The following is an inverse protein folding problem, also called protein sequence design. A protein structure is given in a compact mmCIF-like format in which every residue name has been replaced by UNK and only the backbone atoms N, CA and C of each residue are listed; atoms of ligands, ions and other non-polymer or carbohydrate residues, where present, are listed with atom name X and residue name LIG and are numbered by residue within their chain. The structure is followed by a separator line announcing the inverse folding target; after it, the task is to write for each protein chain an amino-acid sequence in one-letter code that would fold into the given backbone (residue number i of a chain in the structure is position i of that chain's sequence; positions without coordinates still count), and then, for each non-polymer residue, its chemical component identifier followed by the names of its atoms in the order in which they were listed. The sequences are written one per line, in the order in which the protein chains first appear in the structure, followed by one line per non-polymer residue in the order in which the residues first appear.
data_IF_467303153428
#
_entry.id   IF_467303153428
#
_cell.length_a   1.000
_cell.length_b   1.000
_cell.length_c   1.000
_cell.angle_alpha   90.00
_cell.angle_beta   90.00
_cell.angle_gamma   90.00
#
_symmetry.space_group_name_H-M   'P 1'
#
loop_
_entity.id
_entity.type
_entity.pdbx_description
1 polymer ?
#
# COMPACT_ATOMS: atom_id res chain seq x y z
N UNK A 1 -8.22 -16.47 13.70
CA UNK A 1 -9.31 -14.89 13.83
C UNK A 1 -10.43 -15.96 15.11
N UNK A 2 -10.75 -14.69 15.95
CA UNK A 2 -11.24 -14.69 16.85
C UNK A 2 -12.82 -15.75 16.65
N UNK A 3 -13.36 -16.70 17.16
CA UNK A 3 -14.53 -17.72 17.00
C UNK A 3 -15.81 -16.76 17.23
N UNK A 4 -15.75 -15.90 18.21
CA UNK A 4 -16.88 -14.49 18.56
C UNK A 4 -17.17 -14.06 17.71
N UNK A 5 -15.91 -13.31 16.94
CA UNK A 5 -16.09 -12.01 15.71
C UNK A 5 -16.23 -13.00 14.21
N UNK A 6 -16.22 -14.31 13.64
CA UNK A 6 -16.40 -15.03 13.09
C UNK A 6 -18.12 -15.35 13.21
N UNK A 7 -18.94 -15.71 14.17
CA UNK A 7 -20.24 -15.73 14.04
C UNK A 7 -20.88 -14.25 14.21
N UNK A 8 -20.39 -13.61 14.67
CA UNK A 8 -21.29 -12.09 14.35
C UNK A 8 -21.26 -11.39 13.27
N UNK A 9 -20.12 -11.61 12.69
CA UNK A 9 -19.96 -11.75 11.01
C UNK A 9 -21.00 -12.14 10.41
N UNK A 10 -21.02 -13.26 10.42
CA UNK A 10 -21.54 -14.52 9.44
C UNK A 10 -23.41 -13.79 10.04
N UNK A 11 -23.60 -13.17 11.11
CA UNK A 11 -25.11 -12.74 11.65
C UNK A 11 -25.49 -11.13 10.56
N UNK A 12 -24.36 -10.62 10.10
CA UNK A 12 -24.58 -9.69 9.54
C UNK A 12 -25.12 -9.62 8.01
N UNK A 13 -26.20 -8.62 7.61
CA UNK A 13 -26.75 -8.53 6.49
C UNK A 13 -25.15 -8.17 5.72
N UNK A 14 -24.88 -8.64 4.06
CA UNK A 14 -23.91 -8.50 3.46
C UNK A 14 -23.18 -6.68 3.22
N UNK A 15 -24.49 -6.21 3.55
CA UNK A 15 -24.66 -4.60 2.90
C UNK A 15 -23.51 -4.09 4.06
N UNK A 16 -24.30 -4.37 5.72
CA UNK A 16 -23.49 -4.33 6.95
C UNK A 16 -22.06 -4.18 6.87
N UNK A 17 -22.28 -5.83 6.56
CA UNK A 17 -20.70 -6.17 6.49
C UNK A 17 -19.85 -5.41 5.89
N UNK A 18 -19.47 -5.31 3.93
CA UNK A 18 -19.86 -4.67 3.25
C UNK A 18 -19.49 -3.00 3.84
N UNK A 19 -19.89 -2.42 4.35
CA UNK A 19 -19.90 -1.04 4.61
C UNK A 19 -18.70 -0.86 5.58
N UNK A 20 -19.04 -2.06 7.12
CA UNK A 20 -17.66 -2.18 8.11
C UNK A 20 -16.47 -2.07 7.09
N UNK A 21 -16.11 -2.89 6.43
CA UNK A 21 -14.83 -3.44 5.37
C UNK A 21 -14.42 -1.60 5.08
N UNK A 22 -15.44 -1.12 4.14
CA UNK A 22 -15.30 0.12 3.52
C UNK A 22 -14.39 1.16 4.76
N UNK A 23 -15.45 1.25 5.77
CA UNK A 23 -14.87 2.10 6.83
C UNK A 23 -13.35 1.75 7.04
N UNK A 24 -13.59 0.31 7.60
CA UNK A 24 -11.94 -0.06 8.29
C UNK A 24 -11.28 0.47 6.64
N UNK A 25 -11.20 0.10 5.92
CA UNK A 25 -10.19 0.16 4.66
C UNK A 25 -9.89 2.14 4.91
N UNK A 26 -11.57 2.82 4.70
CA UNK A 26 -10.94 4.59 4.70
C UNK A 26 -10.32 4.83 6.26
N UNK A 27 -10.22 4.11 7.39
CA UNK A 27 -10.28 4.58 8.14
C UNK A 27 -8.10 4.31 8.57
N UNK A 28 -8.15 3.10 7.56
CA UNK A 28 -6.64 2.67 7.75
C UNK A 28 -5.94 3.89 6.54
N UNK A 29 -6.25 3.59 5.86
CA UNK A 29 -5.55 4.91 4.78
C UNK A 29 -5.33 5.97 5.48
N UNK A 30 -6.21 6.70 6.04
CA UNK A 30 -6.66 8.08 6.06
C UNK A 30 -4.98 7.79 7.93
N UNK A 31 -5.34 6.91 8.52
CA UNK A 31 -4.02 7.04 9.85
C UNK A 31 -2.91 6.89 9.44
N UNK A 32 -2.36 5.89 8.31
CA UNK A 32 -1.43 5.69 8.16
C UNK A 32 -0.75 6.90 7.17
N UNK A 33 -1.71 7.60 6.36
CA UNK A 33 -1.12 8.56 5.91
C UNK A 33 -0.83 9.72 6.40
N UNK A 34 -1.53 9.95 7.75
CA UNK A 34 -1.53 10.99 8.68
C UNK A 34 0.14 10.90 9.74
N UNK A 35 0.10 9.58 9.55
CA UNK A 35 1.20 9.16 10.26
C UNK A 35 3.00 9.12 9.43
N UNK A 36 2.53 9.34 8.10
CA UNK A 36 3.46 9.40 7.15
C UNK A 36 3.72 10.86 6.49
N UNK A 37 2.73 12.16 7.33
CA UNK A 37 2.65 12.87 7.14
C UNK A 37 1.60 13.76 5.87
N UNK A 38 1.22 12.47 5.04
CA UNK A 38 -0.11 13.04 3.83
C UNK A 38 -0.96 13.27 4.29
N UNK A 39 -1.42 14.51 3.97
CA UNK A 39 -2.97 14.88 3.94
C UNK A 39 -4.05 14.56 3.21
N UNK A 40 -4.74 13.70 3.79
CA UNK A 40 -5.89 12.70 3.20
C UNK A 40 -7.32 12.80 3.71
N UNK A 41 -8.52 13.21 3.14
CA UNK A 41 -9.51 12.79 4.24
C UNK A 41 -10.34 12.01 4.01
N UNK A 42 -10.99 11.22 4.91
CA UNK A 42 -12.42 10.48 4.94
C UNK A 42 -13.39 10.33 3.64
N UNK A 43 -14.14 11.93 3.46
CA UNK A 43 -14.94 12.59 2.39
C UNK A 43 -13.52 11.79 1.41
N UNK A 44 -12.45 12.62 0.67
CA UNK A 44 -11.96 11.72 -0.78
C UNK A 44 -11.66 10.71 -0.47
N UNK A 45 -11.35 9.64 0.47
CA UNK A 45 -10.90 8.62 0.06
C UNK A 45 -12.41 7.47 -0.16
N UNK A 46 -13.08 7.95 1.12
CA UNK A 46 -14.59 7.24 0.75
C UNK A 46 -15.29 7.67 -1.12
N UNK A 47 -15.08 8.68 -1.73
CA UNK A 47 -15.49 9.16 -2.82
C UNK A 47 -14.64 8.26 -3.70
N UNK A 48 -13.59 8.14 -3.88
CA UNK A 48 -12.82 6.78 -4.75
C UNK A 48 -13.22 5.42 -4.11
N UNK A 49 -13.75 4.88 -3.10
CA UNK A 49 -13.84 3.58 -3.34
C UNK A 49 -15.49 3.74 -3.58
N UNK A 50 -16.16 4.62 -3.56
CA UNK A 50 -17.18 4.48 -4.15
C UNK A 50 -17.60 4.42 -5.69
N UNK A 51 -16.19 4.73 -6.34
CA UNK A 51 -16.19 4.88 -7.68
C UNK A 51 -14.93 4.61 -8.54
N UNK A 52 -14.76 3.13 -7.86
CA UNK A 52 -13.52 2.17 -8.14
C UNK A 52 -13.71 2.02 -9.38
N UNK A 53 -15.07 1.59 -10.74
CA UNK A 53 -15.12 1.85 -11.72
C UNK A 53 -14.80 2.90 -12.73
N UNK A 54 -15.59 3.92 -12.39
CA UNK A 54 -14.78 5.49 -12.74
C UNK A 54 -13.44 6.06 -13.48
N UNK A 55 -12.65 5.11 -12.71
CA UNK A 55 -11.39 5.03 -13.00
C UNK A 55 -10.90 6.89 -12.52
N UNK A 56 -11.16 6.86 -11.36
CA UNK A 56 -10.78 8.53 -10.73
C UNK A 56 -9.56 8.96 -11.01
N UNK A 57 -9.22 10.47 -11.30
CA UNK A 57 -7.92 10.61 -11.39
C UNK A 57 -7.67 11.42 -9.75
N UNK A 58 -7.87 11.14 -8.88
CA UNK A 58 -7.45 11.87 -7.50
C UNK A 58 -6.34 10.54 -7.30
N UNK A 59 -5.48 11.33 -6.58
CA UNK A 59 -3.77 10.79 -6.93
C UNK A 59 -3.86 9.73 -5.70
N UNK A 60 -5.09 8.97 -5.24
CA UNK A 60 -4.70 8.02 -4.27
C UNK A 60 -5.85 6.80 -4.83
N UNK A 61 -6.21 6.64 -6.18
CA UNK A 61 -6.75 6.07 -7.01
C UNK A 61 -6.13 4.96 -6.57
N UNK A 62 -4.75 4.61 -7.16
CA UNK A 62 -3.65 3.66 -7.11
C UNK A 62 -4.11 2.98 -5.73
N UNK A 63 -3.75 3.49 -5.08
CA UNK A 63 -3.37 3.15 -3.45
C UNK A 63 -5.00 2.68 -2.70
N UNK A 64 -6.54 3.24 -2.94
CA UNK A 64 -7.26 2.64 -2.38
C UNK A 64 -7.87 1.53 -3.90
N UNK A 65 -7.68 1.74 -4.60
CA UNK A 65 -8.20 0.73 -5.76
C UNK A 65 -7.51 -0.94 -5.14
N UNK A 66 -6.17 -0.67 -5.21
CA UNK A 66 -4.99 -2.04 -4.23
C UNK A 66 -5.71 -2.67 -3.05
N UNK A 67 -6.16 -1.42 -2.26
CA UNK A 67 -6.55 -2.22 -1.00
C UNK A 67 -7.71 -2.85 -1.17
N UNK A 68 -9.14 -2.36 -2.06
CA UNK A 68 -10.22 -2.91 -2.46
C UNK A 68 -9.94 -4.55 -3.19
N UNK A 69 -8.54 -3.92 -4.06
CA UNK A 69 -8.82 -5.83 -4.84
C UNK A 69 -8.18 -6.68 -3.84
N UNK A 70 -7.68 -6.50 -2.70
CA UNK A 70 -7.28 -7.26 -1.78
C UNK A 70 -8.10 -7.97 -1.08
N UNK A 71 -9.17 -7.08 -0.89
CA UNK A 71 -10.69 -8.06 -0.45
C UNK A 71 -11.51 -8.54 -1.22
N UNK A 72 -11.24 -8.98 -2.63
CA UNK A 72 -12.02 -9.80 -3.72
C UNK A 72 -11.07 -11.03 -3.36
N UNK A 73 -9.97 -11.31 -2.77
CA UNK A 73 -8.89 -12.16 -2.59
C UNK A 73 -8.32 -12.44 -4.21
N UNK A 74 -7.70 -11.33 -4.85
CA UNK A 74 -7.22 -11.38 -6.02
C UNK A 74 -5.53 -11.63 -5.09
N UNK A 75 -5.51 -12.86 -5.99
CA UNK A 75 -4.02 -13.37 -5.46
C UNK A 75 -2.40 -12.81 -6.23
N UNK A 76 -2.54 -11.60 -5.42
CA UNK A 76 -1.15 -10.46 -5.52
C UNK A 76 0.04 -11.47 -5.57
N UNK A 77 0.33 -12.51 -6.92
CA UNK A 77 1.57 -12.64 -6.99
C UNK A 77 2.63 -12.11 -7.08
N UNK A 78 3.78 -11.87 -5.76
CA UNK A 78 4.70 -11.18 -6.01
C UNK A 78 6.07 -12.45 -6.09
N UNK A 79 6.54 -12.85 -7.44
CA UNK A 79 7.50 -13.20 -7.79
C UNK A 79 8.79 -12.77 -7.78
N UNK A 80 9.17 -11.63 -7.84
CA UNK A 80 10.75 -10.56 -8.14
C UNK A 80 10.30 -9.30 -7.85
N UNK A 81 11.36 -8.81 -7.71
CA UNK A 81 11.80 -7.66 -7.56
C UNK A 81 10.81 -6.28 -8.40
N UNK A 82 10.86 -7.03 -9.61
CA UNK A 82 9.80 -5.78 -10.27
C UNK A 82 8.76 -6.12 -9.85
N UNK A 83 8.36 -7.03 -9.43
CA UNK A 83 6.54 -7.52 -9.35
C UNK A 83 6.58 -6.36 -8.11
N UNK A 84 7.09 -6.06 -6.88
CA UNK A 84 7.07 -5.36 -5.95
C UNK A 84 7.22 -3.56 -7.02
N UNK A 85 7.95 -3.48 -7.53
CA UNK A 85 8.04 -1.98 -8.18
C UNK A 85 6.82 -1.60 -8.94
N UNK A 86 6.33 -2.75 -9.52
CA UNK A 86 5.12 -2.52 -10.39
C UNK A 86 4.23 -2.29 -9.79
N UNK A 87 4.14 -2.84 -8.42
CA UNK A 87 2.86 -2.89 -7.24
C UNK A 87 3.18 -1.19 -6.78
N UNK A 88 4.20 -1.08 -6.56
CA UNK A 88 4.61 0.52 -5.95
C UNK A 88 4.23 1.42 -7.03
N UNK A 89 4.62 1.49 -8.16
CA UNK A 89 3.91 2.63 -8.93
C UNK A 89 2.76 2.51 -9.61
N UNK A 90 2.01 1.36 -9.42
CA UNK A 90 0.31 1.40 -9.22
C UNK A 90 -0.56 1.92 -8.49
N UNK A 91 0.51 1.99 -6.59
CA UNK A 91 -0.11 2.39 -5.81
C UNK A 91 -0.21 3.68 -5.61
N UNK A 92 1.73 4.58 -6.04
CA UNK A 92 2.01 5.53 -5.14
C UNK A 92 2.43 6.84 -6.69
N UNK A 93 2.64 5.98 -7.68
CA UNK A 93 3.57 6.93 -8.54
C UNK A 93 2.29 8.17 -9.43
N UNK A 94 1.25 7.74 -9.69
CA UNK A 94 0.68 9.41 -9.81
C UNK A 94 0.42 10.30 -8.67
N UNK A 95 0.54 9.75 -7.54
CA UNK A 95 0.71 10.82 -6.20
C UNK A 95 2.06 11.66 -6.27
N UNK A 96 3.03 10.59 -6.03
CA UNK A 96 4.56 11.18 -6.01
C UNK A 96 4.65 12.62 -7.39
N UNK A 97 4.06 12.00 -9.06
CA UNK A 97 3.97 13.15 -9.40
C UNK A 97 3.45 14.26 -9.86
N UNK A 98 2.64 14.54 -8.49
CA UNK A 98 1.57 15.53 -8.35
C UNK A 98 2.46 16.06 -6.98
N UNK A 99 2.73 15.84 -5.65
CA UNK A 99 3.46 16.05 -4.91
C UNK A 99 4.54 16.84 -4.74
N UNK A 100 5.74 15.98 -5.33
CA UNK A 100 7.25 15.95 -5.49
C UNK A 100 7.59 15.09 -6.61
N UNK A 101 7.87 15.17 -7.96
CA UNK A 101 8.16 15.04 -8.82
C UNK A 101 9.63 14.81 -9.30
N UNK A 102 10.37 15.16 -7.99
CA UNK A 102 11.68 14.03 -7.38
C UNK A 102 12.02 13.07 -6.51
N UNK A 103 10.60 12.70 -5.87
CA UNK A 103 10.81 11.88 -4.99
C UNK A 103 10.14 10.10 -5.84
N UNK A 104 9.69 10.84 -7.37
CA UNK A 104 9.55 9.80 -8.46
C UNK A 104 11.01 8.65 -8.42
N UNK A 105 10.94 7.33 -8.49
CA UNK A 105 11.82 6.46 -8.21
C UNK A 105 12.70 6.63 -9.61
N UNK A 106 14.03 6.92 -9.98
CA UNK A 106 14.55 7.31 -10.67
C UNK A 106 15.53 6.15 -11.50
N UNK A 107 15.75 4.89 -11.21
CA UNK A 107 16.01 3.56 -11.32
C UNK A 107 14.82 2.84 -12.08
N UNK A 108 15.61 1.41 -12.11
CA UNK A 108 14.52 0.63 -12.68
C UNK A 108 13.98 -0.22 -11.48
N UNK A 109 14.45 -0.55 -10.85
CA UNK A 109 13.80 -1.63 -9.82
C UNK A 109 13.75 -0.47 -8.38
N UNK A 110 14.86 0.02 -8.09
CA UNK A 110 15.29 0.85 -6.74
C UNK A 110 15.59 1.93 -7.03
N UNK A 111 15.56 3.00 -6.26
CA UNK A 111 16.33 4.44 -6.87
C UNK A 111 17.49 4.24 -6.88
N UNK A 112 18.06 5.50 -7.84
CA UNK A 112 19.88 5.51 -7.92
C UNK A 112 20.38 6.71 -6.94
N UNK A 113 19.60 7.29 -6.07
CA UNK A 113 20.45 7.98 -5.10
C UNK A 113 20.33 7.16 -4.08
N UNK A 114 21.11 7.64 -3.30
CA UNK A 114 21.28 7.61 -1.41
C UNK A 114 19.57 8.20 -1.04
N UNK A 115 18.67 7.58 -0.05
CA UNK A 115 17.77 7.99 0.73
C UNK A 115 18.07 8.06 1.90
N UNK A 116 17.99 8.91 2.81
CA UNK A 116 17.97 9.08 4.37
C UNK A 116 16.36 8.87 4.88
N UNK A 117 16.62 8.50 6.25
CA UNK A 117 15.27 8.18 6.65
C UNK A 117 15.73 9.07 8.06
N UNK A 118 14.75 9.93 7.96
CA UNK A 118 14.84 11.85 8.68
C UNK A 118 13.70 12.06 9.94
N UNK A 119 14.06 12.27 11.08
CA UNK A 119 13.40 12.69 12.22
C UNK A 119 12.08 13.79 11.78
N UNK A 120 11.04 13.88 12.44
CA UNK A 120 9.97 14.91 12.12
C UNK A 120 10.93 16.27 11.69
N UNK A 121 11.78 16.25 12.37
CA UNK A 121 13.07 17.89 12.65
C UNK A 121 13.91 17.69 11.83
N UNK A 122 14.13 17.08 10.74
CA UNK A 122 14.80 17.21 9.45
C UNK A 122 16.15 16.45 10.02
N UNK A 123 16.33 15.75 11.00
CA UNK A 123 17.53 15.25 11.36
C UNK A 123 17.73 14.00 10.55
N UNK A 124 18.77 13.62 9.79
CA UNK A 124 18.91 12.41 9.19
C UNK A 124 19.14 11.22 10.80
N UNK A 125 18.43 10.43 10.74
CA UNK A 125 18.43 9.13 11.75
C UNK A 125 18.96 7.54 11.09
N UNK A 126 19.09 7.49 9.96
CA UNK A 126 19.64 6.45 9.33
C UNK A 126 19.71 6.66 8.01
N UNK A 127 21.56 6.18 7.48
CA UNK A 127 21.61 6.39 6.03
C UNK A 127 21.10 5.35 5.58
N UNK A 128 20.49 5.15 4.12
CA UNK A 128 19.98 4.31 3.45
C UNK A 128 21.48 3.41 2.69
N UNK A 129 21.06 2.15 3.09
CA UNK A 129 22.16 1.48 2.80
C UNK A 129 21.89 1.07 0.89
N UNK A 130 23.12 2.11 0.37
CA UNK A 130 23.14 1.90 -1.23
C UNK A 130 23.60 0.51 -1.53
N UNK A 131 24.33 -0.41 -1.14
CA UNK A 131 24.41 -1.36 -1.47
C UNK A 131 23.91 -2.32 -1.20
N UNK A 132 23.82 -2.86 -2.73
CA UNK A 132 22.79 -4.30 -2.72
C UNK A 132 21.42 -4.72 -2.25
N UNK A 133 20.88 -3.46 -2.68
CA UNK A 133 19.08 -3.42 -2.31
C UNK A 133 18.58 -4.48 -2.98
N UNK A 134 18.96 -4.89 -4.43
CA UNK A 134 18.42 -6.00 -4.90
C UNK A 134 18.94 -7.08 -4.64
N UNK A 135 19.62 -7.60 -3.69
CA UNK A 135 20.23 -9.17 -3.11
C UNK A 135 19.11 -8.87 -2.01
N UNK A 136 18.71 -8.15 -0.89
CA UNK A 136 18.08 -8.31 0.21
C UNK A 136 16.63 -8.26 -0.35
N UNK A 137 15.85 -7.57 -1.17
CA UNK A 137 14.42 -7.89 -1.22
C UNK A 137 14.07 -9.23 -2.17
N UNK A 138 14.86 -9.11 -2.72
CA UNK A 138 15.74 -10.70 -3.54
C UNK A 138 15.26 -12.08 -2.80
N UNK A 139 16.15 -11.70 -1.51
CA UNK A 139 16.27 -12.93 -0.41
C UNK A 139 14.87 -12.47 0.12
N UNK A 140 14.10 -11.38 0.88
CA UNK A 140 13.36 -11.85 1.33
C UNK A 140 12.14 -12.27 0.34
N UNK A 141 11.93 -12.32 -0.74
CA UNK A 141 10.40 -12.48 -1.09
C UNK A 141 10.73 -14.02 -1.61
N UNK A 142 12.27 -14.36 -1.97
CA UNK A 142 12.33 -15.90 -1.61
C UNK A 142 11.96 -16.78 -0.52
N UNK A 143 12.47 -16.11 0.99
CA UNK A 143 12.11 -16.97 2.30
C UNK A 143 10.70 -16.57 2.45
N UNK A 144 9.54 -15.85 2.00
CA UNK A 144 8.18 -15.56 1.86
C UNK A 144 7.60 -16.65 0.98
N UNK A 145 8.48 -16.74 0.04
CA UNK A 145 7.86 -17.97 -0.77
C UNK A 145 8.06 -19.50 -0.19
N UNK A 146 8.89 -19.65 0.55
CA UNK A 146 9.50 -21.16 1.17
C UNK A 146 8.85 -21.28 2.49
N UNK A 147 7.97 -20.11 2.99
CA UNK A 147 7.06 -20.43 4.16
C UNK A 147 5.76 -20.62 3.86
N UNK A 148 4.88 -19.97 2.85
CA UNK A 148 4.17 -20.62 1.97
C UNK A 148 3.95 -22.01 1.02
N UNK A 149 5.09 -22.70 0.75
CA UNK A 149 4.89 -23.85 0.30
C UNK A 149 5.00 -25.01 1.61
N UNK A 150 5.15 -24.59 2.79
CA UNK A 150 5.24 -25.12 3.86
C UNK A 150 3.62 -25.26 4.24
N UNK A 151 2.42 -24.94 3.93
CA UNK A 151 0.96 -24.64 4.22
C UNK A 151 0.67 -25.47 3.12
#
# INVERSE_FOLDING_TARGET
MDKEIAKLSALLPKIALQQYINKCLIDEIVITNNIEGVYSTRKEIGEILDDLEGKSKNRFFGLVNKYAALQSKENLSINTSQDIRNLYDEMFLSEMREEDPKDVPDGQIFRKSHVDVVSATQRVIHHGAYSRADYGLSSFIHNKRKYQSLL
#
